data_IF_047296694886
#
_entry.id   IF_047296694886
#
_cell.length_a   1.000
_cell.length_b   1.000
_cell.length_c   1.000
_cell.angle_alpha   90.00
_cell.angle_beta   90.00
_cell.angle_gamma   90.00
#
_symmetry.space_group_name_H-M   'P 1'
#
loop_
_entity.id
_entity.type
_entity.pdbx_description
1 polymer ?
#
# COMPACT_ATOMS: atom_id res chain seq x y z
N UNK A 1 -16.94 -0.52 -11.62
CA UNK A 1 -17.34 0.14 -10.36
C UNK A 1 -18.07 1.68 -10.57
N UNK A 2 -19.15 1.78 -10.08
CA UNK A 2 -19.95 2.83 -9.85
C UNK A 2 -19.68 3.21 -8.61
N UNK A 3 -18.87 4.98 -8.59
CA UNK A 3 -18.48 5.43 -7.55
C UNK A 3 -19.13 6.93 -7.37
N UNK A 4 -20.26 7.45 -7.84
CA UNK A 4 -20.08 8.58 -8.65
C UNK A 4 -21.53 9.67 -7.24
N UNK A 5 -21.83 8.16 -6.52
CA UNK A 5 -22.92 8.86 -5.56
C UNK A 5 -22.37 8.23 -4.41
N UNK A 6 -21.05 8.11 -4.27
CA UNK A 6 -20.30 7.84 -3.01
C UNK A 6 -19.81 9.44 -1.61
N UNK A 7 -20.47 8.64 -1.19
CA UNK A 7 -19.76 9.81 0.28
C UNK A 7 -18.15 9.93 0.13
N UNK A 8 -17.96 11.27 0.08
CA UNK A 8 -16.59 11.70 0.06
C UNK A 8 -16.29 11.98 1.27
N UNK A 9 -14.78 11.30 2.06
CA UNK A 9 -14.33 11.62 2.85
C UNK A 9 -13.34 12.58 3.31
N UNK A 10 -13.94 13.44 4.18
CA UNK A 10 -13.10 14.31 4.64
C UNK A 10 -11.31 14.27 5.09
N UNK A 11 -11.13 12.98 5.45
CA UNK A 11 -9.70 12.20 6.17
C UNK A 11 -8.56 12.36 4.85
N UNK A 12 -8.63 13.49 3.90
CA UNK A 12 -7.52 13.16 2.99
C UNK A 12 -6.71 14.63 3.01
N UNK A 13 -5.42 14.11 2.99
CA UNK A 13 -4.29 15.29 2.89
C UNK A 13 -3.78 15.18 1.63
N UNK A 14 -3.77 16.34 0.85
CA UNK A 14 -3.50 16.58 -0.21
C UNK A 14 -2.47 16.67 -0.68
N UNK A 15 -1.23 16.72 -0.55
CA UNK A 15 0.47 17.16 -0.46
C UNK A 15 0.98 16.73 -2.30
N UNK A 16 0.17 16.48 -3.26
CA UNK A 16 0.06 15.99 -4.71
C UNK A 16 1.32 16.86 -5.41
N UNK A 17 0.70 18.57 -4.72
CA UNK A 17 1.42 19.61 -5.53
C UNK A 17 2.49 20.13 -4.33
N UNK A 18 3.42 19.62 -3.04
CA UNK A 18 3.83 20.18 -2.78
C UNK A 18 5.20 19.73 -3.24
N UNK A 19 5.49 20.52 -4.12
CA UNK A 19 6.78 20.86 -5.17
C UNK A 19 7.82 19.34 -4.12
N UNK A 20 8.30 18.62 -4.41
CA UNK A 20 9.06 17.27 -4.13
C UNK A 20 10.60 18.20 -4.70
N UNK A 21 10.48 19.37 -3.68
CA UNK A 21 12.18 20.12 -4.02
C UNK A 21 13.31 19.61 -2.92
N UNK A 22 13.56 18.58 -3.49
CA UNK A 22 15.04 18.05 -3.74
C UNK A 22 15.75 18.92 -4.77
N UNK A 23 15.43 20.49 -4.68
CA UNK A 23 15.60 21.03 -6.23
C UNK A 23 17.02 21.55 -5.24
N UNK A 24 18.04 21.13 -6.70
CA UNK A 24 19.19 21.53 -6.88
C UNK A 24 19.68 22.46 -6.42
N UNK A 25 20.44 23.16 -5.32
CA UNK A 25 21.34 24.12 -5.50
C UNK A 25 22.83 24.05 -6.07
N UNK A 26 22.83 24.79 -6.96
CA UNK A 26 23.71 24.61 -8.35
C UNK A 26 25.17 24.52 -7.80
N UNK A 27 25.75 23.30 -8.01
CA UNK A 27 27.36 23.42 -7.84
C UNK A 27 27.74 22.17 -8.91
N UNK A 28 28.22 22.75 -9.84
CA UNK A 28 28.46 22.10 -10.68
C UNK A 28 29.54 21.00 -10.57
N UNK A 29 29.50 19.52 -10.82
CA UNK A 29 30.42 18.57 -11.13
C UNK A 29 29.86 17.52 -12.48
N UNK A 30 30.28 18.26 -12.90
CA UNK A 30 30.12 16.86 -14.56
C UNK A 30 30.69 15.85 -14.27
N UNK A 31 30.17 14.68 -14.72
CA UNK A 31 30.77 13.68 -14.25
C UNK A 31 29.95 12.93 -15.42
N UNK A 32 30.39 13.09 -16.70
CA UNK A 32 29.94 12.40 -17.77
C UNK A 32 29.81 10.82 -17.85
N UNK A 33 28.58 10.81 -17.27
CA UNK A 33 27.81 9.10 -17.23
C UNK A 33 26.94 8.80 -18.70
N UNK A 34 27.34 8.19 -18.85
CA UNK A 34 26.50 7.68 -20.50
C UNK A 34 25.11 7.63 -19.67
N UNK A 35 24.20 7.51 -21.10
CA UNK A 35 23.34 7.23 -20.75
C UNK A 35 22.46 5.85 -20.53
N UNK A 36 21.83 5.77 -18.81
CA UNK A 36 20.92 4.32 -18.67
C UNK A 36 20.92 4.74 -17.23
N UNK A 37 20.01 5.72 -17.21
CA UNK A 37 19.57 6.11 -16.10
C UNK A 37 18.53 4.94 -15.78
N UNK A 38 18.63 3.60 -14.59
CA UNK A 38 17.84 3.20 -13.39
C UNK A 38 16.50 3.65 -13.35
N UNK A 39 15.44 3.08 -14.44
CA UNK A 39 13.83 3.44 -14.46
C UNK A 39 13.73 3.25 -13.19
N UNK A 40 13.07 4.40 -12.48
CA UNK A 40 11.57 3.89 -11.10
C UNK A 40 11.48 2.24 -10.95
N UNK A 41 11.28 1.55 -12.18
CA UNK A 41 10.52 0.23 -11.61
C UNK A 41 11.98 -0.67 -11.56
N UNK A 42 12.98 -0.31 -11.55
CA UNK A 42 14.58 -1.16 -11.05
C UNK A 42 14.05 -0.31 -9.66
N UNK A 43 14.39 0.68 -9.27
CA UNK A 43 13.82 0.88 -7.82
C UNK A 43 12.93 0.15 -7.18
N UNK A 44 11.69 -0.09 -7.44
CA UNK A 44 10.76 -0.45 -6.87
C UNK A 44 11.13 -2.10 -7.01
N UNK A 45 11.67 -2.86 -7.47
CA UNK A 45 11.77 -4.18 -7.58
C UNK A 45 13.48 -4.73 -6.87
N UNK A 46 14.01 -3.05 -6.64
CA UNK A 46 15.05 -3.21 -6.06
C UNK A 46 14.68 -3.13 -4.55
N UNK A 47 14.09 -2.37 -4.17
CA UNK A 47 13.27 -1.72 -2.65
C UNK A 47 12.25 -2.96 -2.38
N UNK A 48 11.69 -3.52 -3.18
CA UNK A 48 10.98 -5.04 -2.68
C UNK A 48 11.95 -6.20 -1.92
N UNK A 49 12.93 -6.42 -2.95
CA UNK A 49 14.17 -6.85 -3.45
C UNK A 49 15.29 -7.07 -1.63
N UNK A 50 15.41 -5.79 -2.06
CA UNK A 50 16.39 -5.32 -0.38
C UNK A 50 15.42 -5.64 0.67
N UNK A 51 14.20 -5.16 0.81
CA UNK A 51 12.96 -5.98 1.40
C UNK A 51 13.37 -7.23 2.00
N UNK A 52 13.35 -8.02 0.54
CA UNK A 52 12.55 -9.43 0.48
C UNK A 52 14.17 -9.98 1.20
N UNK A 53 15.38 -9.34 1.13
CA UNK A 53 16.73 -10.22 1.31
C UNK A 53 16.99 -9.45 2.46
N UNK A 54 16.18 -8.53 3.44
CA UNK A 54 16.66 -7.85 4.85
C UNK A 54 17.70 -7.22 4.93
N UNK A 55 17.99 -6.20 4.04
CA UNK A 55 18.58 -4.96 3.57
C UNK A 55 18.03 -3.97 4.13
N UNK A 56 17.72 -3.19 5.02
CA UNK A 56 17.06 -2.19 5.52
C UNK A 56 16.96 -0.90 4.25
N UNK A 57 15.87 -0.47 3.67
CA UNK A 57 16.06 0.04 2.20
C UNK A 57 16.47 1.31 2.51
N UNK A 58 16.50 1.84 3.88
CA UNK A 58 17.44 2.89 4.51
C UNK A 58 19.19 2.57 3.59
N UNK A 59 19.72 1.33 3.59
CA UNK A 59 20.65 1.13 3.44
C UNK A 59 21.12 0.98 1.67
N UNK A 60 20.44 0.98 1.26
CA UNK A 60 19.93 0.54 -0.37
C UNK A 60 20.08 2.41 -1.11
N UNK A 61 19.55 2.70 -0.36
CA UNK A 61 19.29 3.95 -0.94
C UNK A 61 20.33 5.49 -0.02
N UNK A 62 20.96 4.90 1.39
CA UNK A 62 22.19 5.81 1.77
C UNK A 62 23.20 4.97 1.57
N UNK A 63 23.38 3.79 0.98
CA UNK A 63 24.95 2.90 0.40
C UNK A 63 25.52 3.38 -0.28
N UNK A 64 25.07 4.75 -1.50
CA UNK A 64 25.84 5.03 -2.35
C UNK A 64 26.79 6.23 -1.93
N UNK A 65 26.30 6.61 -0.70
CA UNK A 65 27.27 7.60 -0.09
C UNK A 65 27.98 7.26 1.16
N UNK A 66 28.00 6.21 1.32
CA UNK A 66 29.16 5.34 2.35
C UNK A 66 30.61 5.02 1.70
N UNK A 67 30.25 4.68 0.39
CA UNK A 67 31.74 4.36 -0.25
C UNK A 67 32.10 5.04 -0.95
N UNK A 68 31.71 6.50 -0.52
CA UNK A 68 32.75 7.90 -1.21
C UNK A 68 33.66 8.47 0.25
N UNK A 69 33.49 7.92 1.95
CA UNK A 69 34.74 8.71 2.63
C UNK A 69 34.43 9.25 3.43
N UNK A 70 33.99 9.65 4.61
CA UNK A 70 34.07 10.36 5.38
C UNK A 70 33.09 11.78 5.12
N UNK A 71 32.00 11.53 5.78
CA UNK A 71 31.17 13.01 6.42
C UNK A 71 30.22 12.60 7.34
N UNK A 72 30.57 13.28 8.27
CA UNK A 72 29.44 13.84 9.51
C UNK A 72 27.91 13.36 9.02
N UNK A 73 26.95 12.86 9.80
CA UNK A 73 25.63 12.09 9.66
C UNK A 73 24.82 13.33 9.53
N UNK A 74 23.87 13.95 8.10
CA UNK A 74 23.68 14.91 7.63
C UNK A 74 22.31 15.31 8.87
N UNK A 75 22.14 15.97 9.31
CA UNK A 75 21.37 17.05 10.19
C UNK A 75 19.94 17.08 9.08
N UNK A 76 18.75 16.88 9.15
CA UNK A 76 18.31 17.67 8.34
C UNK A 76 17.27 18.56 8.93
N UNK A 77 17.70 19.50 8.39
CA UNK A 77 17.33 20.99 8.96
C UNK A 77 15.91 21.01 7.97
N UNK A 78 14.40 20.33 8.55
CA UNK A 78 13.79 20.76 7.95
C UNK A 78 13.14 21.89 7.53
N UNK A 79 13.86 22.53 6.40
CA UNK A 79 13.29 23.97 5.43
C UNK A 79 11.77 24.21 5.58
N UNK A 80 11.22 24.67 6.16
CA UNK A 80 9.74 24.65 6.52
C UNK A 80 9.32 25.68 5.19
N UNK A 81 8.84 25.30 4.20
CA UNK A 81 8.17 26.09 2.51
C UNK A 81 7.89 24.76 2.52
N UNK A 82 6.90 23.95 3.32
CA UNK A 82 5.11 23.41 2.78
C UNK A 82 4.52 24.57 2.58
N UNK A 83 3.97 24.71 1.84
CA UNK A 83 2.27 25.73 1.85
C UNK A 83 1.53 25.59 2.71
N UNK A 84 0.55 25.71 2.61
CA UNK A 84 -0.58 25.22 3.03
C UNK A 84 -1.24 23.89 2.92
N UNK A 85 -0.85 23.05 4.00
CA UNK A 85 -1.23 21.51 3.47
C UNK A 85 -2.88 21.54 3.01
N UNK A 86 -3.37 20.85 1.96
CA UNK A 86 -4.28 21.42 1.41
C UNK A 86 -5.50 20.00 2.45
N UNK A 87 -6.20 20.00 3.32
CA UNK A 87 -7.47 19.34 4.00
C UNK A 87 -8.66 18.69 3.44
N UNK A 88 -8.75 17.83 3.61
CA UNK A 88 -10.40 17.51 3.04
C UNK A 88 -10.08 17.24 1.53
N UNK A 89 -12.03 16.94 1.05
CA UNK A 89 -11.55 16.09 -0.17
C UNK A 89 -10.92 16.70 -1.47
N UNK A 90 -10.37 16.08 -2.30
CA UNK A 90 -10.28 16.85 -3.62
C UNK A 90 -10.99 17.08 -4.57
N UNK A 91 -10.93 17.92 -5.74
CA UNK A 91 -12.07 18.11 -6.70
C UNK A 91 -11.78 17.74 -7.81
N UNK A 92 -10.31 17.25 -8.21
CA UNK A 92 -10.14 16.75 -9.08
C UNK A 92 -10.49 15.19 -9.17
N UNK A 93 -10.73 14.78 -10.51
CA UNK A 93 -11.57 13.02 -10.41
C UNK A 93 -10.76 12.53 -9.93
N UNK A 94 -9.39 11.98 -10.16
CA UNK A 94 -8.76 11.02 -9.50
C UNK A 94 -9.07 11.40 -7.53
N UNK A 95 -8.53 12.38 -6.88
CA UNK A 95 -9.08 12.33 -5.77
C UNK A 95 -10.64 12.55 -4.96
N UNK A 96 -11.22 13.29 -5.68
CA UNK A 96 -12.71 12.76 -5.67
C UNK A 96 -12.87 11.40 -5.61
N UNK A 97 -12.14 10.65 -6.92
CA UNK A 97 -12.77 8.66 -6.55
C UNK A 97 -11.89 8.24 -5.19
N UNK A 98 -10.91 8.98 -4.69
CA UNK A 98 -9.99 8.34 -3.88
C UNK A 98 -11.10 8.72 -2.22
N UNK A 99 -11.05 9.96 -1.98
CA UNK A 99 -12.08 10.21 -1.09
C UNK A 99 -13.79 9.69 -1.59
N UNK A 100 -14.50 9.46 -2.14
CA UNK A 100 -15.38 8.62 -2.21
C UNK A 100 -15.34 7.14 -1.58
N UNK A 101 -14.25 6.67 -2.57
CA UNK A 101 -13.61 4.99 -1.97
C UNK A 101 -13.67 4.99 -0.60
N UNK A 102 -12.53 5.80 0.25
CA UNK A 102 -12.36 6.07 1.49
C UNK A 102 -13.71 6.10 2.43
N UNK A 103 -14.67 6.89 2.03
CA UNK A 103 -16.06 7.11 2.60
C UNK A 103 -16.74 6.14 2.84
N UNK A 104 -16.81 5.25 1.54
CA UNK A 104 -17.70 4.12 1.35
C UNK A 104 -17.18 3.20 2.54
N UNK A 105 -15.27 2.54 2.52
CA UNK A 105 -14.56 2.12 3.58
C UNK A 105 -15.14 2.58 4.87
N UNK A 106 -14.91 3.39 4.91
CA UNK A 106 -15.36 4.02 6.62
C UNK A 106 -16.64 3.63 7.27
N UNK A 107 -17.76 3.84 6.19
CA UNK A 107 -19.53 4.05 6.32
C UNK A 107 -19.42 2.07 6.60
N UNK A 108 -18.93 1.40 5.77
CA UNK A 108 -18.94 -0.17 5.75
C UNK A 108 -18.39 -0.68 7.24
N UNK A 109 -16.74 0.02 7.63
CA UNK A 109 -16.38 -0.69 8.59
C UNK A 109 -16.59 -0.30 10.08
N UNK A 110 -17.55 0.83 9.63
CA UNK A 110 -18.36 1.53 10.85
C UNK A 110 -19.50 0.54 11.58
N UNK A 111 -20.30 0.44 10.22
CA UNK A 111 -20.98 -0.53 10.44
C UNK A 111 -21.09 -1.97 11.36
N UNK A 112 -19.83 -2.83 10.48
CA UNK A 112 -19.40 -3.77 11.11
C UNK A 112 -18.63 -3.63 12.57
N UNK A 113 -18.21 -2.50 12.84
CA UNK A 113 -17.64 -2.52 14.50
C UNK A 113 -18.65 -2.10 15.34
N UNK A 114 -19.87 -1.06 15.12
CA UNK A 114 -20.92 -0.72 15.88
C UNK A 114 -22.15 -1.98 15.97
N UNK A 115 -21.75 -2.98 15.38
CA UNK A 115 -23.11 -4.40 15.17
C UNK A 115 -21.90 -4.97 16.10
N UNK A 116 -20.84 -4.80 16.76
CA UNK A 116 -19.72 -6.00 17.82
C UNK A 116 -19.68 -5.04 18.76
N UNK A 117 -20.44 -4.36 18.76
CA UNK A 117 -20.33 -3.17 19.95
C UNK A 117 -18.97 -2.23 20.50
N UNK A 118 -18.44 -2.12 19.23
CA UNK A 118 -17.03 -1.93 19.12
C UNK A 118 -17.08 0.04 18.20
N UNK A 119 -16.56 0.74 18.76
CA UNK A 119 -16.22 2.22 18.02
C UNK A 119 -15.28 2.10 16.89
N UNK A 120 -15.43 2.61 15.78
CA UNK A 120 -14.62 2.49 14.31
C UNK A 120 -13.59 4.08 14.58
N UNK A 121 -12.62 4.28 14.18
CA UNK A 121 -12.04 5.57 13.59
C UNK A 121 -11.63 5.62 12.43
N UNK A 122 -11.66 6.07 11.42
CA UNK A 122 -11.21 6.09 9.83
C UNK A 122 -9.76 6.21 10.20
N UNK A 123 -9.55 5.43 8.79
CA UNK A 123 -7.72 6.10 8.27
C UNK A 123 -7.46 7.65 7.68
N UNK A 124 -6.77 8.45 8.18
CA UNK A 124 -6.19 9.30 6.94
C UNK A 124 -5.82 8.75 5.82
N UNK A 125 -6.03 9.53 4.78
CA UNK A 125 -5.01 9.14 3.52
C UNK A 125 -4.11 10.77 3.07
N UNK A 126 -3.08 10.01 2.71
CA UNK A 126 -1.72 11.27 2.06
C UNK A 126 -1.71 10.70 0.81
N UNK A 127 -2.38 12.33 -0.02
CA UNK A 127 -1.97 11.62 -1.51
C UNK A 127 -0.59 12.20 -1.76
N UNK A 128 0.00 12.19 -2.47
CA UNK A 128 1.89 12.56 -2.35
C UNK A 128 1.83 12.22 -4.24
N UNK A 129 3.44 12.86 -4.79
CA UNK A 129 3.78 12.67 -5.75
C UNK A 129 5.78 12.42 -5.61
N UNK A 130 5.96 10.78 -6.04
CA UNK A 130 7.46 11.31 -5.57
C UNK A 130 7.55 10.28 -4.32
N UNK A 131 7.71 11.80 -3.41
CA UNK A 131 8.21 11.38 -2.12
C UNK A 131 7.76 12.35 -1.24
N UNK A 132 7.06 11.90 0.21
CA UNK A 132 6.52 13.15 1.16
C UNK A 132 7.52 12.82 2.47
N UNK A 133 6.47 13.34 3.34
CA UNK A 133 7.48 12.73 4.60
C UNK A 133 6.00 11.75 5.04
N UNK A 134 6.41 10.32 5.89
CA UNK A 134 5.77 9.62 5.79
C UNK A 134 5.64 9.48 7.21
N UNK A 135 5.37 10.78 8.33
CA UNK A 135 5.45 10.41 9.35
C UNK A 135 6.49 9.66 10.37
N UNK A 136 5.57 8.91 11.54
CA UNK A 136 6.42 7.80 12.26
C UNK A 136 6.93 6.82 11.30
N UNK A 137 6.23 6.78 10.08
CA UNK A 137 7.09 5.78 9.53
C UNK A 137 7.99 6.61 8.28
N UNK A 138 8.90 7.12 8.67
CA UNK A 138 9.84 7.67 7.96
C UNK A 138 9.64 8.16 6.94
N UNK A 139 10.58 8.30 5.35
CA UNK A 139 10.06 8.47 4.05
C UNK A 139 8.75 7.87 3.57
N UNK A 140 8.15 8.75 2.90
CA UNK A 140 7.04 7.78 2.03
C UNK A 140 7.65 7.87 0.42
N UNK A 141 7.86 6.97 -0.04
CA UNK A 141 8.70 7.46 -1.68
C UNK A 141 7.69 6.30 -2.87
N UNK A 142 7.83 6.33 -3.92
CA UNK A 142 6.57 5.77 -4.82
C UNK A 142 7.14 4.71 -4.96
N UNK A 143 8.72 4.56 -4.73
CA UNK A 143 9.24 3.03 -4.88
C UNK A 143 8.38 2.09 -3.76
N UNK A 144 8.32 3.10 -2.82
CA UNK A 144 7.29 1.84 -1.67
C UNK A 144 6.12 1.23 -2.34
N UNK A 145 5.30 2.24 -2.99
CA UNK A 145 4.07 1.84 -3.32
C UNK A 145 3.43 2.17 -2.59
N UNK A 146 1.77 1.67 -2.40
CA UNK A 146 1.09 2.29 -1.32
C UNK A 146 1.32 1.56 0.02
N UNK A 147 0.91 2.24 1.01
CA UNK A 147 0.92 1.87 2.70
C UNK A 147 0.41 2.04 3.69
N UNK A 148 0.45 1.31 4.37
CA UNK A 148 0.23 2.01 6.10
C UNK A 148 0.63 2.21 6.56
N UNK A 149 0.60 2.85 7.42
CA UNK A 149 1.31 3.62 8.94
C UNK A 149 0.66 3.45 9.92
N UNK A 150 0.76 2.35 10.77
CA UNK A 150 -0.04 2.10 12.42
C UNK A 150 0.52 2.84 13.25
N UNK A 151 1.46 3.66 13.49
CA UNK A 151 1.45 4.61 14.57
C UNK A 151 0.78 5.59 14.33
N UNK A 152 0.96 6.26 13.18
CA UNK A 152 -0.21 7.23 12.04
C UNK A 152 -1.61 7.52 11.95
N UNK A 153 -1.89 5.90 12.17
CA UNK A 153 -2.76 5.58 11.23
C UNK A 153 -3.20 6.04 9.87
N UNK A 154 -2.56 6.58 8.88
CA UNK A 154 -2.73 6.78 8.06
C UNK A 154 -2.05 6.34 6.67
N UNK A 155 -2.69 6.27 5.65
CA UNK A 155 -2.27 5.58 4.22
C UNK A 155 -1.69 6.54 3.60
N UNK A 156 -0.07 6.09 2.98
CA UNK A 156 0.27 7.05 2.16
C UNK A 156 0.22 6.59 0.60
N UNK A 157 -0.12 7.10 -0.37
CA UNK A 157 -0.83 6.79 -1.95
C UNK A 157 0.13 7.60 -2.65
N UNK A 158 0.73 7.34 -3.26
CA UNK A 158 1.25 8.13 -4.54
C UNK A 158 0.67 7.54 -5.54
N UNK A 159 -0.32 8.87 -5.94
CA UNK A 159 -1.04 8.25 -7.18
C UNK A 159 -0.43 7.76 -8.39
N UNK A 160 0.63 8.38 -8.93
CA UNK A 160 1.19 7.53 -10.16
C UNK A 160 1.04 5.61 -10.16
N UNK A 161 0.89 5.69 -8.61
CA UNK A 161 1.06 4.09 -8.71
C UNK A 161 0.00 3.55 -9.78
N UNK A 162 -1.27 4.21 -9.63
CA UNK A 162 -2.03 3.30 -10.72
C UNK A 162 -2.35 3.52 -11.89
N UNK A 163 -1.67 4.37 -12.27
CA UNK A 163 -0.81 4.51 -13.36
C UNK A 163 0.27 3.21 -13.77
N UNK A 164 0.77 2.94 -12.70
CA UNK A 164 2.10 1.75 -12.89
C UNK A 164 1.31 0.86 -12.91
N UNK A 165 0.45 0.48 -12.21
CA UNK A 165 -0.55 -1.34 -12.18
C UNK A 165 -1.03 -1.06 -13.55
N UNK A 166 -1.60 -0.07 -14.43
CA UNK A 166 -2.25 -0.47 -15.58
C UNK A 166 -1.28 -0.53 -16.74
N UNK A 167 -0.33 0.40 -16.81
CA UNK A 167 0.92 0.13 -17.91
C UNK A 167 1.92 -0.77 -17.69
N UNK A 168 2.31 -1.03 -16.43
CA UNK A 168 3.91 -1.61 -15.94
C UNK A 168 2.94 -3.40 -15.58
N UNK A 169 2.59 -3.33 -14.77
CA UNK A 169 1.83 -4.55 -14.09
C UNK A 169 0.88 -5.37 -14.89
N UNK A 170 -0.07 -4.06 -15.87
CA UNK A 170 -0.94 -5.09 -16.75
C UNK A 170 -2.05 -5.23 -15.39
N UNK A 171 -2.10 -4.69 -14.23
CA UNK A 171 -3.01 -5.39 -13.47
C UNK A 171 -4.52 -5.49 -13.94
N UNK A 172 -5.19 -4.19 -14.79
CA UNK A 172 -6.05 -3.30 -15.22
C UNK A 172 -6.31 -3.15 -16.22
N UNK A 173 -7.06 -2.98 -16.98
CA UNK A 173 -7.10 -1.75 -18.15
C UNK A 173 -8.80 -1.02 -18.21
N UNK A 174 -8.86 0.23 -18.72
CA UNK A 174 -9.97 1.04 -19.01
C UNK A 174 -11.08 1.19 -17.56
N UNK A 175 -12.23 1.15 -17.36
CA UNK A 175 -12.70 1.92 -16.05
C UNK A 175 -12.86 0.17 -15.19
N UNK A 176 -12.00 -0.39 -15.44
CA UNK A 176 -11.93 -1.84 -14.26
C UNK A 176 -10.81 -1.24 -12.96
N UNK A 177 -9.74 -0.51 -14.10
CA UNK A 177 -8.90 0.07 -13.08
C UNK A 177 -9.02 1.08 -11.92
N UNK A 178 -10.40 1.65 -11.73
CA UNK A 178 -11.35 2.07 -11.26
C UNK A 178 -11.19 1.37 -9.64
N UNK A 179 -11.55 -0.04 -10.02
CA UNK A 179 -12.02 -0.95 -8.90
C UNK A 179 -11.00 -1.68 -8.44
N UNK A 180 -9.61 -1.91 -9.68
CA UNK A 180 -8.11 -2.14 -8.73
C UNK A 180 -7.93 -0.46 -7.84
N UNK A 181 -7.81 0.55 -7.77
CA UNK A 181 -7.86 1.33 -7.20
C UNK A 181 -8.61 1.05 -5.72
N UNK A 182 -9.71 0.95 -6.09
CA UNK A 182 -10.86 0.87 -4.65
C UNK A 182 -10.29 -0.70 -3.93
N UNK A 183 -9.88 -1.76 -4.41
CA UNK A 183 -9.27 -2.88 -3.91
C UNK A 183 -7.90 -2.44 -3.33
N UNK A 184 -6.83 -1.89 -3.60
CA UNK A 184 -5.34 -1.00 -3.32
C UNK A 184 -5.98 -0.68 -1.89
N UNK A 185 -6.88 0.43 -1.91
CA UNK A 185 -6.79 1.71 -1.00
C UNK A 185 -8.14 0.64 0.34
N UNK A 186 -8.70 -0.31 0.25
CA UNK A 186 -9.20 -1.25 1.42
C UNK A 186 -8.30 -2.47 1.20
N UNK A 187 -7.32 -2.71 0.72
CA UNK A 187 -6.01 -3.01 1.40
C UNK A 187 -5.57 -2.67 2.06
N UNK A 188 -5.18 -1.66 1.93
CA UNK A 188 -4.48 -0.64 3.12
C UNK A 188 -5.11 -0.11 4.54
N UNK A 189 -6.85 0.31 4.51
CA UNK A 189 -7.94 0.23 5.30
C UNK A 189 -7.67 -1.30 6.07
N UNK A 190 -7.36 -2.57 5.25
CA UNK A 190 -7.30 -3.76 6.14
C UNK A 190 -6.56 -3.70 7.14
N UNK A 191 -5.17 -3.49 6.79
CA UNK A 191 -4.24 -2.70 7.75
C UNK A 191 -4.55 -1.75 8.79
N UNK A 192 -5.46 -1.17 8.53
CA UNK A 192 -5.71 -0.38 9.28
C UNK A 192 -7.03 -1.14 10.04
N UNK A 193 -7.62 -1.76 10.20
CA UNK A 193 -8.49 -2.81 10.65
C UNK A 193 -7.15 -3.84 12.00
N UNK A 194 -6.78 -4.62 11.02
CA UNK A 194 -5.67 -5.18 11.41
C UNK A 194 -5.41 -4.01 13.16
N UNK A 195 -5.09 -3.10 12.46
CA UNK A 195 -4.06 -2.57 13.61
C UNK A 195 -5.14 -1.85 14.45
N UNK A 196 -6.47 -1.39 14.55
CA UNK A 196 -7.24 -1.37 15.79
C UNK A 196 -7.86 -2.36 16.29
N UNK A 197 -7.93 -4.05 15.54
CA UNK A 197 -7.84 -5.30 16.16
C UNK A 197 -7.17 -5.53 17.39
N UNK A 198 -5.69 -5.27 17.06
CA UNK A 198 -4.57 -5.72 17.82
C UNK A 198 -4.03 -5.94 17.12
N UNK A 199 -4.08 -6.42 15.85
CA UNK A 199 -3.13 -7.83 15.46
C UNK A 199 -1.42 -7.34 15.23
N UNK A 200 -1.71 -6.33 14.11
CA UNK A 200 -0.31 -5.98 13.72
C UNK A 200 0.44 -5.84 15.05
N UNK A 201 0.64 -4.99 16.25
CA UNK A 201 1.23 -5.07 17.20
C UNK A 201 1.31 -6.74 18.16
N UNK A 202 0.42 -7.24 17.77
CA UNK A 202 1.00 -8.90 18.08
C UNK A 202 1.84 -9.15 17.06
N UNK A 203 1.74 -9.78 16.49
CA UNK A 203 2.33 -10.37 15.15
C UNK A 203 3.59 -9.37 15.08
N UNK A 204 4.12 -8.19 15.23
CA UNK A 204 5.39 -7.47 15.50
C UNK A 204 6.12 -7.89 16.30
N UNK A 205 5.51 -8.15 17.57
CA UNK A 205 6.01 -8.81 18.50
C UNK A 205 6.29 -10.22 18.46
N UNK A 206 5.51 -10.84 17.62
CA UNK A 206 6.30 -12.32 17.03
C UNK A 206 7.07 -12.27 16.20
N UNK A 207 7.20 -11.62 15.25
CA UNK A 207 8.45 -11.33 14.31
C UNK A 207 9.64 -10.64 14.80
N UNK A 208 9.46 -10.35 16.09
CA UNK A 208 10.79 -9.78 17.36
C UNK A 208 11.23 -11.01 17.68
N UNK A 209 10.58 -11.82 18.01
CA UNK A 209 10.44 -13.41 18.75
C UNK A 209 10.99 -14.26 17.63
N UNK A 210 10.61 -14.29 16.45
CA UNK A 210 10.89 -15.35 15.06
C UNK A 210 12.14 -16.15 15.30
N UNK A 211 12.60 -17.25 15.48
CA UNK A 211 13.93 -17.37 15.66
C UNK A 211 14.54 -17.88 13.66
N UNK A 212 14.08 -17.44 12.89
CA UNK A 212 14.59 -17.53 11.77
C UNK A 212 13.51 -15.99 10.44
N UNK A 213 14.44 -15.67 9.76
CA UNK A 213 13.51 -14.24 9.04
C UNK A 213 12.60 -14.86 8.15
N UNK A 214 12.35 -16.21 8.13
CA UNK A 214 11.50 -17.03 7.21
C UNK A 214 10.16 -17.29 7.91
N UNK A 215 10.78 -17.39 8.92
CA UNK A 215 9.41 -17.27 10.11
C UNK A 215 8.60 -16.22 9.95
N UNK A 216 9.56 -14.94 10.64
CA UNK A 216 9.19 -13.41 10.23
C UNK A 216 8.58 -13.34 9.47
N UNK A 217 8.80 -13.38 8.38
CA UNK A 217 8.31 -13.30 6.49
C UNK A 217 6.79 -14.39 6.80
N UNK A 218 7.01 -15.66 7.16
CA UNK A 218 5.54 -16.31 7.30
C UNK A 218 4.68 -15.39 8.07
N UNK A 219 5.02 -15.11 9.26
CA UNK A 219 3.93 -14.45 9.92
C UNK A 219 3.32 -12.55 9.25
N UNK A 220 4.27 -12.07 8.00
CA UNK A 220 3.82 -11.58 7.39
C UNK A 220 3.27 -11.62 6.06
N UNK A 221 3.23 -12.67 5.98
CA UNK A 221 2.63 -13.32 4.54
C UNK A 221 0.94 -13.56 4.90
N UNK A 222 1.34 -13.44 6.33
CA UNK A 222 -0.52 -13.94 7.34
C UNK A 222 -0.68 -12.31 7.67
N UNK A 223 -0.54 -11.65 7.78
CA UNK A 223 -1.03 -10.62 7.46
C UNK A 223 -1.65 -9.26 6.12
N UNK A 224 -0.88 -10.03 5.55
CA UNK A 224 -1.03 -9.52 4.25
C UNK A 224 -2.19 -10.21 3.33
N UNK A 225 -2.42 -11.21 3.43
CA UNK A 225 -3.34 -11.96 3.24
C UNK A 225 -4.96 -12.29 4.19
N UNK A 226 -4.52 -11.73 4.79
CA UNK A 226 -5.82 -11.05 5.86
C UNK A 226 -6.31 -10.03 5.71
N UNK A 227 -5.74 -8.84 4.98
CA UNK A 227 -5.86 -7.38 4.24
C UNK A 227 -6.19 -7.53 3.03
N UNK A 228 -6.06 -8.56 2.46
CA UNK A 228 -6.78 -9.05 1.02
C UNK A 228 -8.20 -9.52 1.93
N UNK A 229 -8.15 -10.61 2.39
CA UNK A 229 -9.62 -10.86 2.84
C UNK A 229 -10.62 -9.65 3.19
N UNK A 230 -9.99 -8.99 4.24
CA UNK A 230 -10.78 -7.61 4.90
C UNK A 230 -11.48 -6.57 3.57
N UNK A 231 -10.20 -6.43 2.47
CA UNK A 231 -10.77 -5.89 1.25
C UNK A 231 -12.04 -6.74 0.89
N UNK A 232 -11.91 -7.93 0.42
CA UNK A 232 -13.08 -8.80 0.16
C UNK A 232 -14.38 -8.68 0.91
N UNK A 233 -14.18 -8.49 2.27
CA UNK A 233 -15.51 -8.32 2.87
C UNK A 233 -15.97 -7.30 2.84
N UNK A 234 -15.29 -6.19 2.60
CA UNK A 234 -15.67 -4.39 2.37
C UNK A 234 -16.18 -4.71 0.69
N UNK A 235 -15.60 -5.44 -0.10
CA UNK A 235 -16.86 -5.09 -1.22
C UNK A 235 -18.01 -5.92 -1.03
N UNK A 236 -18.08 -7.45 -0.02
CA UNK A 236 -19.04 -7.95 -0.13
C UNK A 236 -20.42 -6.98 0.32
N UNK A 237 -19.74 -6.25 1.35
CA UNK A 237 -20.70 -5.16 2.22
C UNK A 237 -20.98 -4.20 1.48
N UNK A 238 -20.34 -3.30 0.41
CA UNK A 238 -20.71 -2.64 -0.87
C UNK A 238 -21.85 -3.36 -1.43
N UNK A 239 -21.43 -4.31 -2.17
CA UNK A 239 -22.49 -4.65 -3.33
C UNK A 239 -23.51 -4.79 -2.19
N UNK A 240 -23.93 -5.41 -0.64
CA UNK A 240 -24.97 -6.00 -0.37
C UNK A 240 -26.06 -4.36 -0.28
N UNK A 241 -24.71 -3.28 0.15
CA UNK A 241 -25.42 -2.26 0.56
C UNK A 241 -26.30 -0.93 -0.74
N UNK A 242 -25.39 -1.44 -1.71
CA UNK A 242 -25.58 -0.93 -3.17
C UNK A 242 -25.63 -1.73 -4.47
N UNK A 243 -26.73 -2.42 -4.55
CA UNK A 243 -26.84 -3.85 -5.64
C UNK A 243 -26.14 -3.01 -6.83
N UNK A 244 -25.47 -3.92 -7.70
CA UNK A 244 -24.94 -3.15 -8.57
C UNK A 244 -24.01 -2.01 -8.91
N UNK A 245 -22.95 -2.21 -7.98
CA UNK A 245 -22.22 -1.40 -7.31
C UNK A 245 -21.00 -1.73 -8.26
N UNK A 246 -20.41 -3.01 -8.56
CA UNK A 246 -19.61 -3.62 -8.99
C UNK A 246 -20.35 -3.71 -10.67
N UNK A 247 -19.42 -3.90 -12.02
CA UNK A 247 -19.85 -3.57 -12.96
C UNK A 247 -18.62 -5.34 -13.44
N UNK A 248 -19.40 -5.35 -14.93
CA UNK A 248 -18.66 -6.80 -15.26
C UNK A 248 -16.93 -6.38 -15.50
N UNK A 249 -16.22 -7.26 -14.80
CA UNK A 249 -14.69 -7.28 -15.31
C UNK A 249 -14.38 -6.76 -13.97
N UNK A 250 -14.99 -5.88 -13.15
CA UNK A 250 -14.07 -5.67 -11.87
C UNK A 250 -13.26 -6.01 -10.48
N UNK A 251 -14.25 -7.89 -10.61
CA UNK A 251 -13.54 -8.61 -9.57
C UNK A 251 -12.31 -9.17 -10.26
N UNK A 252 -12.27 -9.15 -11.60
CA UNK A 252 -11.29 -9.94 -12.61
C UNK A 252 -10.11 -9.00 -12.46
N UNK A 253 -10.48 -7.40 -12.75
CA UNK A 253 -9.40 -6.71 -12.53
C UNK A 253 -8.61 -6.58 -11.26
N UNK A 254 -9.37 -7.07 -9.82
CA UNK A 254 -8.72 -7.06 -8.62
C UNK A 254 -8.07 -8.25 -8.41
N UNK A 255 -8.37 -9.46 -9.13
CA UNK A 255 -7.70 -10.72 -8.92
C UNK A 255 -6.46 -10.54 -9.91
N UNK A 256 -6.30 -9.82 -11.22
CA UNK A 256 -5.75 -9.81 -12.20
C UNK A 256 -4.10 -8.88 -11.29
N UNK A 257 -4.57 -7.81 -10.33
CA UNK A 257 -4.24 -6.90 -9.83
C UNK A 257 -2.91 -7.38 -8.33
N UNK A 258 -3.63 -8.45 -7.90
CA UNK A 258 -3.27 -9.49 -6.50
C UNK A 258 -2.53 -10.23 -7.20
N UNK A 259 -2.76 -11.21 -8.09
CA UNK A 259 -0.93 -11.62 -8.98
C UNK A 259 -0.71 -11.06 -9.43
N UNK A 260 -0.72 -9.89 -10.24
CA UNK A 260 0.59 -9.35 -10.92
C UNK A 260 1.64 -8.18 -9.91
N UNK A 261 1.13 -8.46 -8.67
CA UNK A 261 1.37 -8.32 -7.38
C UNK A 261 1.87 -8.84 -6.46
N UNK A 262 1.93 -10.26 -6.50
CA UNK A 262 2.10 -11.35 -6.03
C UNK A 262 3.71 -11.80 -6.05
N UNK A 263 4.37 -12.19 -4.46
CA UNK A 263 5.82 -12.44 -4.86
C UNK A 263 6.50 -13.02 -5.72
N UNK A 264 5.10 -14.53 -5.70
CA UNK A 264 5.85 -15.22 -6.64
C UNK A 264 6.18 -14.85 -8.33
N UNK A 265 5.37 -13.81 -8.92
CA UNK A 265 5.35 -13.15 -10.03
C UNK A 265 6.39 -12.15 -10.03
N UNK A 266 6.67 -11.26 -9.02
CA UNK A 266 7.79 -10.12 -8.90
C UNK A 266 8.80 -10.99 -9.22
N UNK A 267 9.05 -12.36 -8.28
CA UNK A 267 10.38 -12.74 -8.16
C UNK A 267 10.67 -13.44 -9.64
N UNK A 268 9.33 -14.06 -10.08
CA UNK A 268 9.94 -14.67 -11.31
C UNK A 268 10.16 -13.86 -12.21
N UNK A 269 9.18 -12.75 -12.39
CA UNK A 269 9.97 -11.50 -13.52
C UNK A 269 11.32 -10.48 -13.18
N UNK A 270 11.60 -10.42 -12.00
CA UNK A 270 13.00 -9.68 -11.54
C UNK A 270 13.94 -11.13 -11.60
N UNK A 271 14.23 -11.99 -11.38
CA UNK A 271 15.33 -12.83 -10.96
C UNK A 271 14.89 -14.87 -12.04
N UNK A 272 14.04 -14.76 -12.20
CA UNK A 272 13.61 -16.10 -12.90
C UNK A 272 13.54 -17.22 -12.04
N UNK A 273 13.36 -16.64 -10.80
CA UNK A 273 13.62 -17.70 -9.63
C UNK A 273 12.39 -17.23 -8.36
N UNK A 274 11.93 -18.23 -7.76
CA UNK A 274 11.07 -17.67 -6.74
C UNK A 274 11.63 -18.62 -5.42
N UNK A 275 11.41 -17.94 -4.62
CA UNK A 275 12.17 -18.51 -3.60
C UNK A 275 10.64 -17.70 -1.88
N UNK A 276 10.06 -19.21 -2.10
CA UNK A 276 9.10 -18.77 -1.13
C UNK A 276 9.41 -18.34 0.38
N UNK A 277 10.25 -18.72 0.91
CA UNK A 277 10.57 -18.53 2.24
C UNK A 277 11.28 -16.98 2.26
N UNK A 278 11.38 -15.90 1.24
CA UNK A 278 11.55 -14.60 1.71
C UNK A 278 10.55 -13.80 0.71
N UNK A 279 9.23 -14.62 0.94
CA UNK A 279 7.81 -14.06 0.12
C UNK A 279 7.32 -12.92 1.65
N UNK A 280 6.89 -11.85 1.65
CA UNK A 280 6.30 -11.10 2.19
C UNK A 280 5.10 -10.79 2.64
N UNK A 281 4.84 -10.80 0.88
CA UNK A 281 3.15 -10.36 0.60
C UNK A 281 2.14 -11.80 0.35
N UNK A 282 2.95 -13.16 -0.25
CA UNK A 282 2.54 -13.98 -0.44
C UNK A 282 2.24 -14.20 -1.79
N UNK A 283 1.61 -15.18 -2.19
CA UNK A 283 1.76 -15.72 -3.76
C UNK A 283 0.36 -15.36 -4.73
N UNK A 284 0.91 -15.02 -5.94
CA UNK A 284 -0.49 -14.86 -6.23
C UNK A 284 -1.90 -15.45 -6.27
N UNK A 285 -1.51 -16.38 -6.28
CA UNK A 285 -2.86 -17.74 -5.84
C UNK A 285 -3.29 -17.60 -4.46
N UNK A 286 -2.39 -17.38 -3.34
CA UNK A 286 -2.67 -16.93 -1.82
C UNK A 286 -3.99 -15.80 -1.79
N UNK A 287 -3.03 -14.42 -2.45
CA UNK A 287 -4.06 -13.21 -2.41
C UNK A 287 -5.21 -13.48 -2.88
N UNK A 288 -5.57 -14.17 -4.49
CA UNK A 288 -6.54 -14.31 -5.04
C UNK A 288 -7.69 -15.38 -3.92
N UNK A 289 -7.35 -16.13 -3.47
CA UNK A 289 -8.04 -16.94 -2.63
C UNK A 289 -8.59 -16.09 -1.30
N UNK A 290 -7.55 -15.45 -0.73
CA UNK A 290 -8.19 -14.84 0.34
C UNK A 290 -8.96 -13.74 0.63
N UNK A 291 -9.06 -12.31 -0.96
CA UNK A 291 -10.02 -11.62 -1.51
C UNK A 291 -11.02 -12.41 -1.32
N UNK A 292 -11.14 -13.33 -2.64
CA UNK A 292 -12.59 -14.19 -2.54
C UNK A 292 -13.28 -14.98 -1.73
N UNK A 293 -12.45 -15.16 -0.29
CA UNK A 293 -12.88 -15.55 0.94
C UNK A 293 -13.73 -14.82 1.53
N UNK A 294 -13.03 -13.63 1.62
CA UNK A 294 -13.51 -12.04 1.82
C UNK A 294 -14.96 -11.73 1.62
N UNK A 295 -14.32 -12.11 -0.25
CA UNK A 295 -15.74 -11.56 -0.83
C UNK A 295 -16.79 -12.41 -0.76
N UNK A 296 -16.99 -13.40 -0.62
CA UNK A 296 -17.62 -14.84 -0.65
C UNK A 296 -18.48 -14.48 1.10
N UNK A 297 -17.82 -14.64 1.40
CA UNK A 297 -17.86 -14.77 3.18
C UNK A 297 -19.25 -13.31 4.09
N UNK A 298 -18.10 -12.53 3.50
CA UNK A 298 -18.67 -10.96 4.07
C UNK A 298 -18.37 -10.66 5.14
N UNK A 299 -17.53 -11.77 6.00
CA UNK A 299 -17.34 -11.82 7.64
C UNK A 299 -15.71 -11.44 8.43
N UNK A 300 -15.63 -10.72 9.05
CA UNK A 300 -14.35 -10.74 9.48
C UNK A 300 -13.57 -11.83 9.96
N UNK A 301 -14.59 -12.55 10.58
CA UNK A 301 -14.20 -14.20 11.22
C UNK A 301 -13.81 -14.72 10.40
N UNK A 302 -13.93 -15.13 8.92
CA UNK A 302 -13.17 -15.94 7.40
C UNK A 302 -12.32 -15.54 7.28
N UNK A 303 -11.89 -13.88 8.18
CA UNK A 303 -10.55 -13.47 7.52
C UNK A 303 -9.43 -14.02 8.57
N UNK A 304 -9.34 -15.54 9.21
CA UNK A 304 -8.63 -15.67 10.11
C UNK A 304 -7.25 -16.72 9.49
N UNK A 305 -6.32 -15.43 8.82
CA UNK A 305 -5.23 -16.19 8.42
C UNK A 305 -4.52 -16.94 9.59
N UNK A 306 -4.40 -17.12 10.57
CA UNK A 306 -3.57 -17.32 11.61
C UNK A 306 -4.34 -18.35 12.14
N UNK A 307 -5.26 -19.19 11.91
CA UNK A 307 -6.07 -19.91 12.83
C UNK A 307 -5.88 -21.09 11.89
N UNK A 308 -4.70 -21.87 11.77
CA UNK A 308 -4.02 -22.68 10.74
C UNK A 308 -2.83 -23.36 11.50
N UNK A 309 -2.45 -23.81 12.75
CA UNK A 309 -2.13 -24.70 13.07
C UNK A 309 -1.96 -25.16 15.03
N UNK A 310 -3.11 -25.64 15.16
CA UNK A 310 -2.42 -26.01 16.30
C UNK A 310 -1.75 -26.98 16.56
#
# INVERSE_FOLDING_TARGET
MRYDDFRRSDDIEDRRDDGGGFGGGGGGFGIPMGGGGLGIGTIIVLGLLGYAFGIDPRILIGGAEILTGGGQAPTYQTDRRSGPTKTGAPTDEMGSMIAGILGEIDDRWSEIFQANGQSYTGPKIVLFRNATNGGRCGMAQSAMGPFYCPPDKTIFLDTSFFREVETRFRGCSGDACKFTAAYIIAHEAGHHIQNLLGIIPRVTRLQQQAGSKAEANALQVKVELQADCLSGVWVNREEKKRPGFLEAGDIDAALTTASAIGDDTLQRQATGRVVPDSFTHGSAAQRKQWFMTGYREGTVQACNTFGGGA
#
